data_IF_672893394091
#
_entry.id   IF_672893394091
#
_cell.length_a   1.000
_cell.length_b   1.000
_cell.length_c   1.000
_cell.angle_alpha   90.00
_cell.angle_beta   90.00
_cell.angle_gamma   90.00
#
_symmetry.space_group_name_H-M   'P 1'
#
loop_
_entity.id
_entity.type
_entity.pdbx_description
1 polymer ?
#
# COMPACT_ATOMS: atom_id res chain seq x y z
N UNK A 1 -33.72 5.07 9.14
CA UNK A 1 -34.22 3.23 8.08
C UNK A 1 -34.10 3.77 6.36
N UNK A 2 -32.85 3.35 6.00
CA UNK A 2 -32.87 2.75 4.76
C UNK A 2 -31.81 1.85 4.65
N UNK A 3 -32.90 0.64 4.62
CA UNK A 3 -33.05 -0.66 4.34
C UNK A 3 -33.17 -1.15 2.84
N UNK A 4 -32.28 -0.74 1.82
CA UNK A 4 -32.66 -1.72 0.48
C UNK A 4 -31.59 -2.97 0.45
N UNK A 5 -32.16 -4.05 1.30
CA UNK A 5 -31.46 -4.98 0.89
C UNK A 5 -32.29 -6.24 0.12
N UNK A 6 -31.82 -6.48 -1.36
CA UNK A 6 -32.37 -7.16 -2.05
C UNK A 6 -30.84 -7.94 -2.14
N UNK A 7 -31.42 -9.81 -1.99
CA UNK A 7 -29.90 -10.08 -2.68
C UNK A 7 -30.85 -11.56 -3.99
N UNK A 8 -30.10 -11.92 -4.12
CA UNK A 8 -29.93 -12.71 -5.62
C UNK A 8 -30.97 -12.26 -6.82
N UNK A 9 -30.50 -11.32 -7.82
CA UNK A 9 -30.77 -11.61 -9.05
C UNK A 9 -31.75 -10.07 -9.54
N UNK A 10 -31.72 -9.10 -9.46
CA UNK A 10 -31.30 -7.93 -9.67
C UNK A 10 -30.91 -6.92 -8.59
N UNK A 11 -29.78 -6.58 -9.08
CA UNK A 11 -28.94 -5.91 -8.48
C UNK A 11 -29.16 -3.90 -8.56
N UNK A 12 -29.98 -3.84 -7.12
CA UNK A 12 -29.98 -2.64 -6.78
C UNK A 12 -28.29 -2.01 -6.59
N UNK A 13 -28.16 -1.24 -7.39
CA UNK A 13 -26.39 -0.32 -6.68
C UNK A 13 -26.87 0.45 -5.56
N UNK A 14 -25.84 -0.22 -5.05
CA UNK A 14 -25.60 0.71 -3.36
C UNK A 14 -25.51 2.16 -3.63
N UNK A 15 -26.56 2.77 -3.47
CA UNK A 15 -26.56 4.44 -3.70
C UNK A 15 -26.57 5.04 -2.70
N UNK A 16 -25.95 5.78 -1.62
CA UNK A 16 -25.77 6.48 -0.72
C UNK A 16 -26.45 7.59 -1.12
N UNK A 17 -26.94 8.90 -0.66
CA UNK A 17 -27.13 9.85 -0.42
C UNK A 17 -25.68 10.46 -0.27
N UNK A 18 -25.69 11.82 -0.99
CA UNK A 18 -24.81 12.46 -1.14
C UNK A 18 -24.53 14.26 -0.67
N UNK A 19 -23.89 14.76 0.03
CA UNK A 19 -24.36 16.42 0.05
C UNK A 19 -22.50 16.56 -0.32
N UNK A 20 -22.74 17.66 -1.99
CA UNK A 20 -21.18 18.01 -2.80
C UNK A 20 -21.33 19.71 -1.82
N UNK A 21 -19.87 19.70 -0.90
CA UNK A 21 -19.57 20.93 -0.70
C UNK A 21 -18.46 21.51 -1.12
N UNK A 22 -18.89 22.79 -1.93
CA UNK A 22 -18.09 23.43 -3.41
C UNK A 22 -17.92 24.26 -2.25
N UNK A 23 -18.21 25.06 -1.60
CA UNK A 23 -18.33 26.27 -1.27
C UNK A 23 -17.82 26.13 0.45
N UNK A 24 -17.44 27.45 1.12
CA UNK A 24 -17.74 27.30 2.71
C UNK A 24 -19.05 27.25 3.23
N UNK A 25 -20.08 28.07 2.88
CA UNK A 25 -21.39 27.77 3.42
C UNK A 25 -21.92 26.60 3.18
N UNK A 26 -22.23 25.76 1.81
CA UNK A 26 -22.86 24.50 1.39
C UNK A 26 -21.15 22.84 2.52
N UNK A 27 -20.13 23.42 2.88
CA UNK A 27 -19.17 23.02 3.57
C UNK A 27 -20.06 23.04 5.13
N UNK A 28 -19.89 24.44 5.60
CA UNK A 28 -20.92 24.50 6.73
C UNK A 28 -22.07 23.61 7.47
N UNK A 29 -22.65 23.64 6.48
CA UNK A 29 -24.06 23.39 6.47
C UNK A 29 -24.30 22.00 6.84
N UNK A 30 -23.27 20.77 5.89
CA UNK A 30 -23.59 19.50 5.47
C UNK A 30 -22.28 18.89 6.28
N UNK A 31 -21.67 19.63 7.43
CA UNK A 31 -20.75 19.02 8.52
C UNK A 31 -21.34 19.33 10.44
N UNK A 32 -22.64 20.34 10.13
CA UNK A 32 -23.31 20.91 11.44
C UNK A 32 -24.03 19.30 11.87
N UNK A 33 -24.56 18.50 11.03
CA UNK A 33 -25.33 17.17 12.09
C UNK A 33 -24.21 15.96 12.00
N UNK A 34 -23.21 16.32 11.99
CA UNK A 34 -22.21 15.53 11.92
C UNK A 34 -21.45 15.14 13.01
N UNK A 35 -21.42 16.20 13.56
CA UNK A 35 -20.78 16.84 15.13
C UNK A 35 -21.18 15.90 16.30
N UNK A 36 -22.56 15.76 16.06
CA UNK A 36 -23.13 14.30 17.20
C UNK A 36 -23.18 13.00 17.02
N UNK A 37 -22.37 12.79 15.54
CA UNK A 37 -22.01 11.11 15.42
C UNK A 37 -21.19 10.63 15.77
N UNK A 38 -20.96 9.55 16.80
CA UNK A 38 -20.03 8.61 17.62
C UNK A 38 -19.28 7.90 16.54
N UNK A 39 -19.07 7.55 15.15
CA UNK A 39 -18.43 7.16 14.29
C UNK A 39 -18.26 8.27 12.90
N UNK A 40 -17.78 8.47 12.62
CA UNK A 40 -16.88 9.46 11.66
C UNK A 40 -16.82 7.69 10.14
N UNK A 41 -16.74 7.94 8.86
CA UNK A 41 -16.21 7.04 7.94
C UNK A 41 -15.76 8.17 6.99
N UNK A 42 -14.73 8.04 6.87
CA UNK A 42 -13.60 8.88 6.32
C UNK A 42 -12.60 8.39 5.34
N UNK A 43 -12.84 8.82 3.87
CA UNK A 43 -12.05 8.29 2.80
C UNK A 43 -11.51 9.17 1.90
N UNK A 44 -10.05 9.80 1.13
CA UNK A 44 -9.87 10.82 0.24
C UNK A 44 -9.43 10.27 -0.92
N UNK A 45 -9.84 10.96 -1.98
CA UNK A 45 -9.20 10.95 -3.38
C UNK A 45 -8.21 12.21 -3.68
N UNK A 46 -7.37 11.24 -4.50
CA UNK A 46 -6.07 12.72 -4.47
C UNK A 46 -5.53 12.90 -6.38
N UNK A 47 -5.05 13.41 -6.77
CA UNK A 47 -4.43 13.67 -7.93
C UNK A 47 -3.15 12.56 -8.57
N UNK A 48 -2.88 11.82 -7.13
CA UNK A 48 -1.77 11.37 -7.22
C UNK A 48 -1.52 10.40 -6.03
N UNK A 49 -0.24 9.74 -5.53
CA UNK A 49 -0.04 8.89 -4.66
C UNK A 49 1.28 9.35 -3.65
N UNK A 50 1.54 10.53 -3.55
CA UNK A 50 2.68 10.70 -2.90
C UNK A 50 2.36 11.66 -2.48
N UNK A 51 2.21 12.19 -1.47
CA UNK A 51 1.43 12.73 -0.30
C UNK A 51 2.40 13.91 -0.03
N UNK A 52 3.93 14.00 -0.56
CA UNK A 52 4.89 15.15 -0.81
C UNK A 52 4.59 15.99 -2.19
N UNK A 53 4.35 15.02 -3.20
CA UNK A 53 3.99 15.96 -4.38
C UNK A 53 2.63 16.15 -4.84
N UNK A 54 1.78 15.05 -4.48
CA UNK A 54 0.41 15.35 -4.76
C UNK A 54 -1.08 16.05 -3.73
N UNK A 55 -2.06 16.33 -3.80
CA UNK A 55 -2.81 17.02 -3.17
C UNK A 55 -4.05 16.20 -2.69
N UNK A 56 -5.22 16.39 -1.91
CA UNK A 56 -6.39 15.69 -1.61
C UNK A 56 -7.48 16.51 -2.97
N UNK A 57 -7.77 15.75 -3.97
CA UNK A 57 -8.69 16.29 -4.55
C UNK A 57 -10.22 16.62 -3.70
N UNK A 58 -10.43 15.34 -2.96
CA UNK A 58 -12.34 15.11 -2.40
C UNK A 58 -12.10 14.03 -1.40
N UNK A 59 -12.58 14.79 -0.05
CA UNK A 59 -12.88 14.51 1.06
C UNK A 59 -14.21 13.76 1.53
N UNK A 60 -14.19 12.49 1.84
CA UNK A 60 -15.80 11.93 1.90
C UNK A 60 -15.79 11.50 3.28
N UNK A 61 -16.89 11.71 3.98
CA UNK A 61 -17.09 11.61 5.64
C UNK A 61 -18.95 11.27 5.79
N UNK A 62 -18.75 10.12 6.04
CA UNK A 62 -20.23 9.48 5.77
C UNK A 62 -20.21 9.30 8.04
N UNK A 63 -21.78 8.95 8.17
CA UNK A 63 -21.90 8.91 9.31
C UNK A 63 -23.44 8.47 9.42
N UNK A 64 -23.97 7.80 10.23
CA UNK A 64 -25.16 7.00 10.40
C UNK A 64 -26.01 7.45 10.52
N UNK A 65 -27.12 7.58 9.47
CA UNK A 65 -28.55 8.39 9.14
C UNK A 65 -28.19 9.81 8.83
N UNK A 66 -27.15 9.94 7.91
CA UNK A 66 -26.80 11.20 7.43
C UNK A 66 -26.43 11.08 6.26
N UNK A 67 -26.68 11.87 5.12
CA UNK A 67 -26.31 11.86 3.62
C UNK A 67 -24.14 11.47 3.95
N UNK A 68 -23.62 11.07 2.85
CA UNK A 68 -22.23 11.19 2.87
C UNK A 68 -22.08 12.69 2.44
N UNK A 69 -20.74 13.06 3.05
CA UNK A 69 -20.32 14.91 2.95
C UNK A 69 -19.33 14.13 1.79
N UNK A 70 -19.48 15.13 0.28
CA UNK A 70 -18.46 15.29 -0.60
C UNK A 70 -17.59 16.55 -0.36
N UNK A 71 -17.03 16.90 -0.17
CA UNK A 71 -15.91 17.78 0.02
C UNK A 71 -14.85 18.11 -1.06
N UNK A 72 -15.45 18.94 -2.17
CA UNK A 72 -14.25 19.45 -2.95
C UNK A 72 -12.82 20.15 -2.38
N UNK A 73 -12.20 19.53 -2.49
CA UNK A 73 -11.22 20.30 -1.22
C UNK A 73 -10.37 21.68 -2.05
N UNK A 74 -10.00 21.58 -3.12
CA UNK A 74 -9.46 22.67 -3.48
C UNK A 74 -10.78 23.85 -3.94
N UNK A 75 -12.11 23.65 -3.76
CA UNK A 75 -13.21 24.75 -3.88
C UNK A 75 -13.31 25.43 -2.57
N UNK A 76 -12.25 25.19 -1.25
CA UNK A 76 -12.45 25.03 0.49
C UNK A 76 -11.25 25.57 0.42
N UNK A 77 -11.21 27.31 0.97
CA UNK A 77 -9.44 28.02 0.44
C UNK A 77 -9.47 27.33 2.35
N UNK A 78 -7.89 27.93 2.63
CA UNK A 78 -7.22 27.06 3.70
C UNK A 78 -7.52 27.95 4.79
N UNK A 79 -8.18 28.98 4.56
CA UNK A 79 -8.81 29.54 6.24
C UNK A 79 -10.34 29.07 6.97
N UNK A 80 -10.79 28.55 5.93
CA UNK A 80 -12.00 28.17 5.93
C UNK A 80 -12.39 26.86 6.71
N UNK A 81 -11.48 26.25 6.48
CA UNK A 81 -11.04 24.52 6.98
C UNK A 81 -11.30 24.08 8.22
N UNK A 82 -11.35 25.18 9.30
CA UNK A 82 -11.50 24.81 10.89
C UNK A 82 -12.78 24.30 11.43
N UNK A 83 -13.63 24.21 10.47
CA UNK A 83 -14.97 23.68 11.12
C UNK A 83 -14.19 21.66 10.39
N UNK A 84 -14.23 21.99 9.74
CA UNK A 84 -13.66 20.48 8.63
C UNK A 84 -12.69 20.05 9.86
N UNK A 85 -11.42 20.55 9.83
CA UNK A 85 -10.73 20.12 11.30
C UNK A 85 -11.18 19.73 12.49
N UNK A 86 -11.81 20.50 12.91
CA UNK A 86 -12.24 20.14 14.59
C UNK A 86 -13.61 19.28 14.49
N UNK A 87 -14.56 18.91 12.96
CA UNK A 87 -15.22 17.51 13.15
C UNK A 87 -14.18 16.00 13.07
N UNK A 88 -12.60 16.11 12.50
CA UNK A 88 -11.81 15.51 12.30
C UNK A 88 -11.17 14.72 13.35
N UNK A 89 -10.99 15.96 14.37
CA UNK A 89 -10.27 16.03 15.77
C UNK A 89 -11.54 15.72 16.57
N UNK A 90 -12.43 15.04 16.50
CA UNK A 90 -13.65 14.97 17.51
C UNK A 90 -13.29 13.91 18.69
N UNK A 91 -14.35 13.68 19.28
CA UNK A 91 -14.22 12.29 19.87
C UNK A 91 -14.50 11.05 19.29
N UNK A 92 -15.65 11.24 18.29
CA UNK A 92 -16.02 10.35 17.63
C UNK A 92 -14.94 9.53 16.61
N UNK A 93 -14.95 7.98 16.19
CA UNK A 93 -14.47 7.22 15.83
C UNK A 93 -14.24 7.12 14.43
N UNK A 94 -12.71 7.64 14.00
CA UNK A 94 -12.36 7.50 12.89
C UNK A 94 -12.77 6.07 11.94
N UNK A 95 -13.29 5.44 11.03
CA UNK A 95 -13.39 4.72 10.69
C UNK A 95 -12.99 4.67 8.85
N UNK A 96 -11.68 4.09 8.50
CA UNK A 96 -11.26 4.34 7.44
C UNK A 96 -10.75 3.18 6.82
N UNK A 97 -10.48 2.84 5.49
CA UNK A 97 -9.42 2.32 4.99
C UNK A 97 -8.28 2.17 4.40
N UNK A 98 -7.01 1.28 4.91
CA UNK A 98 -5.76 1.84 5.21
C UNK A 98 -5.51 3.37 5.27
N UNK A 99 -6.04 3.61 6.34
CA UNK A 99 -6.40 5.12 7.01
C UNK A 99 -4.59 5.89 7.06
N UNK A 100 -3.52 5.00 6.72
CA UNK A 100 -2.48 5.73 6.82
C UNK A 100 -2.05 6.89 5.94
N UNK A 101 -2.39 6.15 4.34
CA UNK A 101 -2.67 7.15 3.50
C UNK A 101 -3.55 8.18 3.40
N UNK A 102 -4.85 8.23 3.88
CA UNK A 102 -5.44 9.39 4.01
C UNK A 102 -4.85 10.24 5.21
N UNK A 103 -4.49 9.39 6.22
CA UNK A 103 -3.75 10.48 7.34
C UNK A 103 -2.41 11.49 7.15
N UNK A 104 -1.88 10.80 6.16
CA UNK A 104 -0.92 11.70 5.06
C UNK A 104 -1.22 12.59 4.67
N UNK A 105 -2.09 12.71 3.80
CA UNK A 105 -2.49 13.39 2.65
C UNK A 105 -3.39 14.34 3.30
N UNK A 106 -4.61 14.20 4.32
CA UNK A 106 -4.74 15.04 5.25
C UNK A 106 -4.35 15.91 6.03
N UNK A 107 -2.81 15.58 6.77
CA UNK A 107 -1.88 15.63 7.22
C UNK A 107 -1.52 17.44 6.77
N UNK A 108 -0.82 16.58 5.27
CA UNK A 108 -0.09 17.94 4.66
C UNK A 108 -1.25 19.08 3.64
N UNK A 109 -2.81 18.52 3.66
CA UNK A 109 -3.35 19.16 3.81
C UNK A 109 -3.62 20.38 4.81
N UNK A 110 -3.57 20.40 6.09
CA UNK A 110 -3.42 21.03 7.68
C UNK A 110 -4.48 20.92 8.53
N UNK A 111 -5.13 19.63 7.90
CA UNK A 111 -6.40 19.15 8.71
C UNK A 111 -5.82 17.97 10.02
N UNK A 112 -4.82 16.95 9.86
CA UNK A 112 -4.23 16.12 10.66
C UNK A 112 -5.45 15.26 11.56
N UNK A 113 -6.31 14.77 11.41
CA UNK A 113 -7.16 13.71 12.06
C UNK A 113 -6.23 13.35 13.25
N UNK A 114 -7.24 13.31 14.10
CA UNK A 114 -6.99 13.15 15.65
C UNK A 114 -7.64 12.41 15.98
N UNK A 115 -7.64 11.35 17.48
CA UNK A 115 -8.36 11.04 18.30
C UNK A 115 -8.55 9.40 17.74
N UNK A 116 -9.49 8.25 18.40
CA UNK A 116 -10.08 7.62 18.10
C UNK A 116 -9.96 6.57 16.34
N UNK A 117 -9.33 5.88 16.01
CA UNK A 117 -8.84 5.00 14.68
C UNK A 117 -9.50 3.87 14.83
N UNK A 118 -10.11 3.55 13.34
CA UNK A 118 -10.75 2.21 13.39
C UNK A 118 -10.21 1.77 11.79
N UNK A 119 -8.92 1.22 11.58
CA UNK A 119 -9.15 0.61 10.35
C UNK A 119 -9.62 -0.44 10.05
N UNK A 120 -10.41 -0.56 9.20
CA UNK A 120 -11.02 -1.87 8.76
C UNK A 120 -9.89 -2.69 7.79
N UNK A 121 -9.18 -2.14 6.49
CA UNK A 121 -7.62 -2.87 6.49
C UNK A 121 -6.91 -3.76 7.50
N UNK A 122 -6.47 -3.19 8.73
CA UNK A 122 -5.57 -3.32 9.54
C UNK A 122 -6.65 -4.59 10.48
N UNK A 123 -7.53 -4.43 10.49
CA UNK A 123 -8.89 -5.24 11.57
C UNK A 123 -8.92 -6.46 10.74
N UNK A 124 -9.05 -6.64 9.28
CA UNK A 124 -8.95 -7.65 8.79
C UNK A 124 -8.03 -8.47 8.75
N UNK A 125 -6.68 -7.67 8.11
CA UNK A 125 -5.62 -8.04 8.58
C UNK A 125 -4.93 -9.05 9.94
N UNK A 126 -5.19 -8.59 10.65
CA UNK A 126 -5.02 -8.97 12.07
C UNK A 126 -6.25 -10.03 12.24
N UNK A 127 -7.37 -10.12 11.89
CA UNK A 127 -8.41 -11.16 12.06
C UNK A 127 -7.91 -12.62 11.43
N UNK A 128 -6.63 -12.22 10.05
CA UNK A 128 -6.39 -13.13 9.37
C UNK A 128 -5.07 -13.87 9.34
N UNK A 129 -4.40 -13.37 10.55
CA UNK A 129 -3.08 -13.42 11.04
C UNK A 129 -1.92 -13.05 10.07
N UNK A 130 -2.33 -11.93 9.08
CA UNK A 130 -1.78 -11.59 8.01
C UNK A 130 -1.36 -12.98 7.16
N UNK A 131 -2.07 -13.53 6.92
CA UNK A 131 -2.16 -14.96 5.67
C UNK A 131 -2.72 -14.37 4.96
N UNK A 132 -1.89 -14.94 3.23
CA UNK A 132 -2.19 -14.32 2.29
C UNK A 132 -3.23 -13.89 1.68
N UNK A 133 -4.38 -13.25 2.30
CA UNK A 133 -5.60 -13.10 1.56
C UNK A 133 -5.73 -11.47 1.32
N UNK A 134 -6.16 -11.38 0.52
CA UNK A 134 -6.05 -9.60 0.03
C UNK A 134 -6.88 -9.17 1.02
N UNK A 135 -6.25 -7.92 1.31
CA UNK A 135 -6.96 -7.08 2.72
C UNK A 135 -8.19 -5.71 1.90
N UNK A 136 -8.04 -5.66 0.22
CA UNK A 136 -8.76 -4.36 -0.49
C UNK A 136 -10.03 -4.51 0.12
N UNK A 137 -10.52 -3.27 0.36
CA UNK A 137 -11.74 -2.92 0.11
C UNK A 137 -13.06 -4.21 -0.44
N UNK A 138 -13.01 -3.74 -1.47
CA UNK A 138 -13.73 -4.59 -2.38
C UNK A 138 -13.65 -6.39 -2.07
N UNK A 139 -12.45 -6.92 -1.85
CA UNK A 139 -12.48 -8.03 -1.29
C UNK A 139 -13.05 -8.53 0.10
N UNK A 140 -12.64 -7.54 1.17
CA UNK A 140 -13.92 -7.54 2.69
C UNK A 140 -15.03 -7.79 2.10
N UNK A 141 -15.45 -6.08 1.43
CA UNK A 141 -16.57 -6.21 1.36
C UNK A 141 -17.17 -7.60 0.49
N UNK A 142 -16.82 -7.89 -0.70
CA UNK A 142 -17.09 -9.21 -1.18
C UNK A 142 -17.56 -10.54 -0.29
N UNK A 143 -16.39 -10.52 0.47
CA UNK A 143 -16.33 -11.45 2.06
C UNK A 143 -17.18 -11.31 2.75
N UNK A 144 -17.20 -10.41 3.22
CA UNK A 144 -18.41 -10.42 4.83
C UNK A 144 -20.16 -9.34 4.14
N UNK A 145 -20.18 -9.03 3.36
CA UNK A 145 -21.35 -8.26 3.00
C UNK A 145 -21.87 -8.67 1.87
N UNK A 146 -20.95 -9.86 1.44
CA UNK A 146 -21.48 -10.08 -0.53
C UNK A 146 -21.80 -9.35 -1.30
N UNK A 147 -21.30 -7.92 -1.47
CA UNK A 147 -21.47 -7.33 -2.51
C UNK A 147 -20.26 -7.16 -3.17
N UNK A 148 -20.48 -6.44 -4.44
CA UNK A 148 -19.25 -6.27 -5.38
C UNK A 148 -19.21 -4.78 -5.76
N UNK A 149 -18.15 -4.24 -5.28
CA UNK A 149 -17.72 -2.74 -5.70
C UNK A 149 -17.17 -2.41 -7.30
N UNK A 150 -17.40 -1.86 -7.53
CA UNK A 150 -17.01 -1.01 -8.75
C UNK A 150 -15.49 0.03 -8.25
N UNK A 151 -14.52 -0.53 -9.43
CA UNK A 151 -13.30 -0.11 -9.28
C UNK A 151 -12.90 1.15 -9.82
N UNK A 152 -13.48 1.36 -10.96
CA UNK A 152 -13.69 1.87 -12.73
C UNK A 152 -13.00 3.40 -12.39
N UNK A 153 -13.52 4.22 -11.16
CA UNK A 153 -13.03 5.31 -10.94
C UNK A 153 -11.90 5.40 -9.69
N UNK A 154 -11.60 4.26 -9.07
CA UNK A 154 -10.37 4.42 -8.34
C UNK A 154 -9.15 4.70 -9.02
N UNK A 155 -9.42 4.76 -10.05
CA UNK A 155 -8.03 5.20 -11.02
C UNK A 155 -8.06 6.09 -11.79
N UNK A 156 -9.44 6.80 -11.82
CA UNK A 156 -9.95 7.91 -12.46
C UNK A 156 -9.04 9.53 -12.43
N UNK A 157 -9.00 9.87 -13.23
CA UNK A 157 -8.37 11.78 -13.49
C UNK A 157 -8.93 12.24 -12.45
N UNK A 158 -8.75 12.41 -11.34
CA UNK A 158 -8.76 13.07 -10.26
C UNK A 158 -8.69 14.79 -10.43
N UNK A 159 -7.47 14.94 -11.23
CA UNK A 159 -7.54 16.37 -11.79
C UNK A 159 -8.11 17.17 -12.25
N UNK A 160 -9.63 16.21 -13.22
CA UNK A 160 -10.37 16.75 -13.75
C UNK A 160 -11.74 17.34 -13.12
N UNK A 161 -12.47 18.14 -13.68
CA UNK A 161 -13.84 18.52 -13.31
C UNK A 161 -14.56 17.12 -12.58
N UNK A 162 -14.82 16.98 -11.04
CA UNK A 162 -15.66 15.95 -10.54
C UNK A 162 -16.98 15.54 -11.63
N UNK A 163 -17.20 14.04 -12.38
CA UNK A 163 -17.70 13.46 -12.88
C UNK A 163 -19.18 12.99 -11.35
N UNK A 164 -20.46 13.20 -12.13
CA UNK A 164 -21.06 12.60 -11.32
C UNK A 164 -21.12 10.71 -11.21
N UNK A 165 -20.54 10.33 -12.09
CA UNK A 165 -19.96 8.84 -11.63
C UNK A 165 -18.75 9.06 -10.28
N UNK A 166 -17.48 9.85 -10.67
CA UNK A 166 -16.87 10.28 -9.50
C UNK A 166 -17.45 9.99 -8.06
N UNK A 167 -18.25 11.05 -8.07
CA UNK A 167 -19.13 11.10 -6.84
C UNK A 167 -19.80 10.43 -6.37
N UNK A 168 -20.49 9.66 -7.39
CA UNK A 168 -21.32 8.17 -6.72
C UNK A 168 -19.79 7.34 -6.21
N UNK A 169 -19.22 6.63 -7.08
CA UNK A 169 -17.73 6.14 -6.51
C UNK A 169 -17.18 6.52 -5.02
N UNK A 170 -16.88 7.71 -4.98
CA UNK A 170 -16.79 8.18 -3.68
C UNK A 170 -17.67 8.27 -2.50
N UNK A 171 -18.87 8.45 -2.84
CA UNK A 171 -20.23 8.21 -1.88
C UNK A 171 -20.00 6.87 -1.33
N UNK A 172 -19.73 5.97 -2.25
CA UNK A 172 -20.03 4.48 -1.62
C UNK A 172 -18.67 3.61 -1.29
N UNK A 173 -17.35 4.37 -1.63
CA UNK A 173 -16.01 3.82 -0.74
C UNK A 173 -16.40 4.32 0.82
N UNK A 174 -17.05 5.42 1.12
CA UNK A 174 -17.12 6.19 2.42
C UNK A 174 -18.33 5.35 3.14
N UNK A 175 -20.02 5.20 2.95
CA UNK A 175 -20.52 4.64 3.12
C UNK A 175 -20.56 3.32 3.93
N UNK A 176 -19.88 2.39 2.54
CA UNK A 176 -19.42 0.82 3.13
C UNK A 176 -18.82 0.86 4.34
N UNK A 177 -18.22 1.46 4.78
CA UNK A 177 -17.50 1.58 6.02
C UNK A 177 -18.05 1.19 7.03
N UNK A 178 -19.19 2.32 7.04
CA UNK A 178 -19.85 2.27 8.53
C UNK A 178 -20.78 0.85 8.14
N UNK A 179 -20.96 -0.14 7.38
CA UNK A 179 -21.36 -1.43 7.04
C UNK A 179 -20.37 -2.44 7.49
N UNK A 180 -19.64 -2.20 7.23
CA UNK A 180 -17.98 -3.22 8.11
C UNK A 180 -17.98 -2.81 9.16
N UNK A 181 -17.81 -1.77 9.85
CA UNK A 181 -17.40 -1.52 10.71
C UNK A 181 -17.73 -2.65 12.02
N UNK A 182 -19.19 -2.54 12.39
CA UNK A 182 -19.57 -3.10 13.08
C UNK A 182 -19.44 -4.97 13.09
N UNK A 183 -19.26 -5.68 12.00
CA UNK A 183 -18.84 -6.73 11.57
C UNK A 183 -17.64 -6.82 11.59
N UNK A 184 -16.72 -6.09 11.32
CA UNK A 184 -15.24 -5.99 12.24
C UNK A 184 -15.23 -6.51 13.45
N UNK A 185 -16.21 -5.27 13.89
CA UNK A 185 -15.58 -5.09 15.53
C UNK A 185 -15.86 -6.01 16.17
N UNK A 186 -17.26 -6.63 15.94
CA UNK A 186 -17.67 -7.74 16.43
C UNK A 186 -16.75 -9.39 16.25
N UNK A 187 -16.31 -9.66 14.81
CA UNK A 187 -15.13 -10.20 14.76
C UNK A 187 -14.25 -10.75 15.57
N UNK A 188 -13.30 -8.94 15.79
CA UNK A 188 -12.59 -9.21 16.73
C UNK A 188 -12.75 -9.07 18.17
N UNK A 189 -14.06 -8.68 18.71
CA UNK A 189 -14.30 -9.36 19.87
C UNK A 189 -14.53 -10.37 20.08
N UNK A 190 -15.33 -11.36 19.05
CA UNK A 190 -15.50 -12.87 19.20
C UNK A 190 -14.03 -13.41 19.36
N UNK A 191 -13.38 -13.05 18.38
CA UNK A 191 -11.63 -13.88 18.54
C UNK A 191 -10.64 -13.40 19.71
N UNK A 192 -11.06 -12.29 20.39
CA UNK A 192 -10.50 -11.49 21.42
C UNK A 192 -9.36 -11.25 20.89
N UNK A 193 -9.20 -10.42 20.10
CA UNK A 193 -8.36 -9.88 19.21
C UNK A 193 -8.05 -8.37 19.19
N UNK A 194 -9.43 -8.06 19.84
CA UNK A 194 -9.65 -6.34 19.52
C UNK A 194 -8.47 -5.41 20.50
N UNK A 195 -8.03 -5.83 21.49
CA UNK A 195 -6.78 -5.24 21.95
C UNK A 195 -5.52 -5.38 21.10
N UNK A 196 -5.28 -5.75 20.40
CA UNK A 196 -4.17 -6.21 19.23
C UNK A 196 -4.48 -5.21 18.27
N UNK A 197 -5.65 -5.26 17.78
CA UNK A 197 -5.93 -4.42 16.72
C UNK A 197 -6.13 -3.24 16.96
N UNK A 198 -6.73 -2.66 18.00
CA UNK A 198 -6.52 -1.23 18.61
C UNK A 198 -5.15 -0.81 19.14
N UNK A 199 -4.31 -1.79 19.04
CA UNK A 199 -2.41 -1.29 19.42
C UNK A 199 -1.93 -1.25 18.11
N UNK A 200 -2.84 -1.70 16.41
CA UNK A 200 -1.84 -1.38 15.23
C UNK A 200 -3.16 -0.26 14.52
N UNK A 201 -4.09 0.13 15.09
CA UNK A 201 -5.04 1.23 15.27
C UNK A 201 -4.07 2.61 16.01
N UNK A 202 -3.38 2.31 16.94
CA UNK A 202 -2.78 3.49 17.80
C UNK A 202 -1.48 3.74 17.01
N UNK A 203 -0.98 2.99 16.50
CA UNK A 203 0.44 2.72 15.84
C UNK A 203 0.65 3.57 14.33
N UNK A 204 -0.81 3.28 13.92
CA UNK A 204 -0.66 3.69 12.21
C UNK A 204 -0.17 5.61 12.45
N UNK A 205 -1.24 6.58 12.94
CA UNK A 205 -0.51 7.85 12.83
C UNK A 205 1.11 7.80 13.07
N UNK A 206 1.61 7.17 14.06
CA UNK A 206 3.00 7.36 13.99
C UNK A 206 4.12 6.87 13.23
N UNK A 207 3.27 5.79 12.59
CA UNK A 207 3.94 4.77 11.25
C UNK A 207 4.17 5.94 10.15
N UNK A 208 2.62 6.68 10.17
CA UNK A 208 2.48 7.37 8.52
C UNK A 208 3.22 8.86 9.01
N UNK A 209 3.69 9.34 10.34
CA UNK A 209 4.19 10.25 10.52
C UNK A 209 5.77 10.23 10.18
N UNK A 210 6.46 9.17 10.63
CA UNK A 210 7.64 8.40 10.32
C UNK A 210 7.91 8.34 9.01
N UNK A 211 6.96 8.33 8.33
CA UNK A 211 7.50 7.88 6.83
C UNK A 211 7.25 9.41 5.93
N UNK A 212 6.16 10.34 6.40
CA UNK A 212 6.54 11.46 6.07
C UNK A 212 7.86 12.18 6.13
N UNK A 213 8.31 12.02 7.72
CA UNK A 213 9.73 12.32 7.80
C UNK A 213 10.80 12.12 6.83
N UNK A 214 10.35 10.75 6.80
CA UNK A 214 11.58 10.06 5.71
C UNK A 214 12.87 10.35 6.92
N UNK A 215 14.22 10.02 6.07
CA UNK A 215 15.59 9.79 6.44
C UNK A 215 16.28 10.82 5.93
N UNK A 216 17.23 11.65 6.29
CA UNK A 216 18.18 11.92 5.59
C UNK A 216 19.20 11.09 5.00
N UNK A 217 19.73 11.50 3.54
CA UNK A 217 20.90 10.58 2.75
C UNK A 217 21.90 11.48 2.32
N UNK A 218 22.94 10.68 2.25
CA UNK A 218 24.15 11.36 2.33
C UNK A 218 24.32 10.70 0.76
N UNK A 219 24.25 11.51 -0.20
CA UNK A 219 24.03 11.21 -1.84
C UNK A 219 25.52 11.00 -2.25
N UNK A 220 26.74 11.71 -1.78
CA UNK A 220 27.69 11.97 -2.67
C UNK A 220 28.82 10.27 -1.38
N UNK A 221 28.58 10.44 -0.27
CA UNK A 221 29.00 9.33 0.31
C UNK A 221 28.56 7.47 -0.38
N UNK A 222 27.07 7.93 -0.95
CA UNK A 222 26.65 6.86 -1.43
C UNK A 222 27.11 6.73 -2.76
N UNK A 223 27.46 7.14 -3.56
CA UNK A 223 27.59 7.58 -5.00
C UNK A 223 29.36 6.90 -4.59
N UNK A 224 30.35 7.64 -3.90
CA UNK A 224 31.58 6.66 -3.68
C UNK A 224 31.83 5.64 -3.35
N UNK A 225 30.75 5.29 -2.06
CA UNK A 225 30.66 3.28 -2.06
C UNK A 225 29.96 2.65 -3.21
N UNK A 226 29.07 3.25 -3.81
CA UNK A 226 28.71 2.11 -5.40
C UNK A 226 29.61 2.32 -5.97
N UNK A 227 31.00 3.72 -6.19
CA UNK A 227 31.79 3.57 -7.73
C UNK A 227 32.98 2.28 -6.61
N UNK A 228 32.86 2.31 -5.63
CA UNK A 228 34.08 1.60 -4.77
C UNK A 228 33.65 0.09 -4.96
N UNK A 229 32.19 -0.44 -4.62
CA UNK A 229 31.62 -1.60 -4.89
C UNK A 229 31.68 -2.38 -6.19
N UNK A 230 31.65 -1.14 -7.86
CA UNK A 230 31.42 -1.62 -8.85
C UNK A 230 32.58 -2.17 -9.45
N UNK A 231 34.22 -1.15 -8.23
CA UNK A 231 35.08 -1.38 -9.20
C UNK A 231 35.91 -2.55 -8.34
N UNK A 232 35.21 -2.34 -6.82
CA UNK A 232 35.84 -4.23 -6.12
C UNK A 232 34.84 -5.53 -7.06
N UNK A 233 33.93 -5.47 -7.63
CA UNK A 233 33.13 -6.26 -8.40
C UNK A 233 33.67 -6.39 -9.87
N UNK A 234 34.33 -5.68 -10.16
CA UNK A 234 34.87 -6.04 -11.56
C UNK A 234 36.14 -6.97 -11.48
N UNK A 235 36.83 -6.23 -10.45
CA UNK A 235 38.10 -6.78 -10.21
C UNK A 235 37.96 -8.43 -9.53
N UNK A 236 36.99 -8.34 -8.71
CA UNK A 236 36.67 -10.00 -8.35
C UNK A 236 36.18 -11.01 -9.45
N UNK A 237 35.84 -10.22 -10.69
CA UNK A 237 35.01 -10.86 -11.96
C UNK A 237 36.19 -11.49 -12.81
N UNK A 238 37.37 -10.26 -12.49
CA UNK A 238 38.23 -10.50 -13.28
C UNK A 238 39.48 -11.49 -12.95
N UNK A 239 39.35 -11.54 -11.63
CA UNK A 239 40.38 -12.92 -10.34
C UNK A 239 39.02 -13.92 -10.88
N UNK A 240 38.32 -13.99 -11.32
CA UNK A 240 37.18 -15.35 -11.40
C UNK A 240 37.71 -15.86 -12.77
N UNK A 241 37.72 -15.15 -13.68
CA UNK A 241 37.86 -15.12 -14.88
C UNK A 241 39.79 -15.92 -15.15
N UNK A 242 40.56 -15.55 -13.94
CA UNK A 242 41.82 -16.21 -14.18
C UNK A 242 42.02 -17.36 -13.21
N UNK A 243 40.68 -18.05 -12.77
CA UNK A 243 40.77 -19.40 -12.02
C UNK A 243 40.31 -20.18 -13.22
N UNK A 244 40.80 -20.51 -13.87
CA UNK A 244 40.48 -21.12 -15.15
C UNK A 244 39.72 -22.62 -13.90
N UNK A 245 38.64 -23.10 -14.21
CA UNK A 245 38.32 -24.47 -14.42
C UNK A 245 38.91 -25.52 -15.27
N UNK A 246 40.05 -26.05 -14.41
CA UNK A 246 40.70 -27.46 -15.51
C UNK A 246 39.68 -28.00 -15.32
N UNK A 247 38.97 -28.19 -16.41
CA UNK A 247 38.09 -29.37 -16.80
C UNK A 247 39.01 -30.26 -17.75
N UNK A 248 39.71 -31.56 -17.08
CA UNK A 248 40.39 -32.51 -17.95
C UNK A 248 39.57 -33.29 -18.63
N UNK A 249 38.63 -32.28 -19.47
CA UNK A 249 38.11 -33.54 -20.89
C UNK A 249 37.74 -32.30 -21.78
N UNK A 250 38.53 -32.04 -22.21
CA UNK A 250 38.38 -31.37 -24.14
C UNK A 250 36.99 -31.52 -24.18
N UNK A 251 36.34 -30.36 -24.04
CA UNK A 251 35.02 -30.19 -24.56
C UNK A 251 34.80 -29.43 -26.12
N UNK A 252 34.33 -30.53 -27.17
CA UNK A 252 34.45 -29.65 -28.62
C UNK A 252 32.94 -28.63 -29.00
N UNK A 253 32.74 -27.64 -27.94
CA UNK A 253 31.98 -26.97 -28.16
C UNK A 253 33.00 -25.34 -27.95
N UNK A 254 33.08 -24.35 -28.96
CA UNK A 254 33.26 -23.17 -28.79
C UNK A 254 32.69 -21.90 -28.21
N UNK A 255 31.51 -22.54 -27.54
CA UNK A 255 30.63 -21.91 -26.55
C UNK A 255 30.98 -21.68 -24.67
N UNK A 256 31.88 -22.49 -24.35
CA UNK A 256 31.80 -22.45 -23.19
C UNK A 256 33.70 -21.85 -23.38
N UNK A 257 33.40 -20.43 -23.67
CA UNK A 257 34.34 -19.79 -23.13
C UNK A 257 35.08 -20.08 -21.33
N UNK A 258 36.64 -19.95 -21.73
CA UNK A 258 37.54 -20.29 -20.10
C UNK A 258 37.05 -19.92 -18.90
N UNK A 259 36.28 -18.66 -19.01
CA UNK A 259 35.33 -18.26 -18.04
C UNK A 259 34.15 -18.21 -17.93
N UNK A 260 33.85 -18.60 -16.89
CA UNK A 260 31.92 -18.95 -16.30
C UNK A 260 31.52 -17.42 -16.24
N UNK A 261 30.25 -17.59 -16.75
CA UNK A 261 29.39 -16.01 -16.62
C UNK A 261 28.96 -16.16 -15.22
N UNK A 262 29.03 -15.52 -14.13
CA UNK A 262 28.44 -15.46 -12.92
C UNK A 262 27.20 -15.43 -12.69
N UNK A 263 26.17 -14.64 -13.45
CA UNK A 263 24.89 -14.14 -14.04
C UNK A 263 23.97 -15.58 -14.25
N UNK A 264 25.07 -16.09 -14.89
CA UNK A 264 24.37 -17.56 -15.42
C UNK A 264 23.68 -18.48 -14.08
N UNK A 265 22.66 -19.10 -13.71
CA UNK A 265 23.26 -20.29 -12.82
C UNK A 265 23.09 -21.25 -13.17
N UNK A 266 22.80 -21.72 -14.84
CA UNK A 266 23.70 -22.88 -15.57
C UNK A 266 24.86 -23.17 -15.39
N UNK A 267 25.56 -22.07 -15.93
CA UNK A 267 26.86 -22.06 -15.75
C UNK A 267 27.77 -22.11 -14.29
N UNK A 268 27.71 -21.29 -13.49
CA UNK A 268 27.51 -21.62 -12.21
C UNK A 268 27.34 -23.09 -11.46
N UNK A 269 26.15 -23.42 -11.91
CA UNK A 269 25.88 -24.76 -11.24
C UNK A 269 26.90 -26.36 -11.69
N UNK A 270 27.36 -25.79 -12.80
CA UNK A 270 28.17 -26.87 -13.91
C UNK A 270 29.40 -26.85 -13.30
N UNK A 271 30.19 -24.94 -13.10
CA UNK A 271 31.28 -24.65 -12.09
C UNK A 271 31.33 -25.46 -10.63
N UNK A 272 30.18 -25.12 -10.25
CA UNK A 272 30.29 -25.84 -8.63
C UNK A 272 30.86 -27.03 -8.80
N UNK A 273 29.68 -28.21 -9.44
CA UNK A 273 29.95 -29.28 -9.80
C UNK A 273 31.13 -29.42 -10.25
N UNK A 274 31.54 -29.35 -11.24
CA UNK A 274 32.65 -29.94 -11.75
C UNK A 274 34.19 -29.28 -10.78
N UNK A 275 33.68 -28.96 -9.44
CA UNK A 275 35.41 -28.96 -8.99
C UNK A 275 34.94 -29.94 -7.64
N UNK A 276 33.76 -30.27 -7.77
CA UNK A 276 33.37 -31.58 -6.71
C UNK A 276 32.18 -31.35 -5.93
N UNK A 277 31.82 -29.93 -5.70
CA UNK A 277 30.66 -29.36 -4.72
C UNK A 277 29.14 -29.91 -5.52
N UNK A 278 28.98 -31.34 -4.94
CA UNK A 278 27.35 -31.72 -5.01
C UNK A 278 25.90 -30.90 -4.87
N UNK A 279 26.05 -29.64 -5.81
CA UNK A 279 24.77 -28.91 -5.14
C UNK A 279 23.92 -29.20 -6.70
N UNK A 280 22.39 -29.23 -6.91
CA UNK A 280 21.58 -29.33 -7.86
C UNK A 280 20.72 -28.04 -8.23
N UNK A 281 20.95 -27.14 -7.85
CA UNK A 281 20.78 -26.00 -7.47
C UNK A 281 21.13 -24.50 -7.20
N UNK A 282 21.48 -23.64 -8.00
CA UNK A 282 21.91 -22.38 -7.13
C UNK A 282 20.60 -21.19 -6.47
N UNK A 283 19.58 -21.84 -5.97
CA UNK A 283 18.92 -21.15 -5.23
C UNK A 283 19.41 -21.26 -3.99
N UNK A 284 18.98 -19.99 -3.63
CA UNK A 284 19.02 -19.58 -2.13
C UNK A 284 19.43 -20.49 -0.84
N UNK A 285 18.51 -21.41 -1.11
CA UNK A 285 17.81 -22.47 -0.16
C UNK A 285 18.71 -23.46 -0.39
N UNK A 286 19.53 -23.68 -1.15
CA UNK A 286 20.08 -25.00 -1.70
C UNK A 286 21.13 -24.64 -1.44
N UNK A 287 22.10 -23.62 -1.73
CA UNK A 287 23.86 -23.07 -1.50
C UNK A 287 23.80 -22.92 -0.52
N UNK A 288 23.19 -22.25 0.31
CA UNK A 288 22.88 -22.10 2.36
C UNK A 288 23.46 -23.42 2.63
N UNK A 289 23.01 -24.30 2.46
CA UNK A 289 22.37 -26.06 3.23
C UNK A 289 23.95 -27.05 2.96
N UNK A 290 24.84 -26.15 1.27
CA UNK A 290 25.55 -26.92 1.53
C UNK A 290 27.14 -26.39 1.59
N UNK A 291 27.21 -26.92 3.23
CA UNK A 291 28.36 -26.56 3.62
C UNK A 291 29.35 -25.65 3.66
N UNK A 292 28.42 -24.21 3.53
CA UNK A 292 29.48 -22.91 2.79
C UNK A 292 29.38 -22.58 3.85
N UNK A 293 30.12 -21.63 3.97
CA UNK A 293 30.67 -20.34 5.91
C UNK A 293 29.50 -19.33 5.11
N UNK A 294 28.56 -19.20 6.00
CA UNK A 294 27.33 -17.55 5.91
C UNK A 294 27.99 -16.89 4.94
N UNK A 295 29.29 -16.48 4.34
CA UNK A 295 29.74 -15.36 3.66
C UNK A 295 29.44 -16.05 2.59
N UNK A 296 29.50 -16.81 1.74
CA UNK A 296 29.21 -17.20 0.39
C UNK A 296 28.08 -17.25 0.26
N UNK A 297 26.98 -17.87 0.74
CA UNK A 297 25.63 -17.50 0.54
C UNK A 297 24.53 -16.16 0.22
N UNK A 298 25.72 -15.22 0.63
CA UNK A 298 25.23 -13.88 0.90
C UNK A 298 25.48 -12.88 -0.93
N UNK A 299 27.10 -13.69 -1.00
CA UNK A 299 27.10 -13.46 -2.46
C UNK A 299 26.45 -13.85 -3.88
N UNK A 300 25.65 -14.53 -3.97
CA UNK A 300 24.93 -15.37 -5.09
C UNK A 300 23.57 -14.53 -5.01
N UNK A 301 22.81 -14.30 -3.90
CA UNK A 301 22.00 -13.43 -3.75
C UNK A 301 21.83 -11.84 -4.40
N UNK A 302 22.42 -11.47 -4.68
CA UNK A 302 22.60 -10.02 -4.69
C UNK A 302 22.71 -9.62 -6.25
N UNK A 303 23.30 -10.88 -7.38
CA UNK A 303 23.07 -10.51 -8.75
C UNK A 303 21.88 -11.08 -9.55
N UNK A 304 21.19 -11.92 -8.53
CA UNK A 304 19.75 -11.97 -9.41
C UNK A 304 18.51 -10.60 -9.02
N UNK A 305 19.13 -10.22 -8.25
CA UNK A 305 18.22 -9.06 -7.72
C UNK A 305 17.92 -7.56 -8.70
N UNK A 306 19.58 -7.58 -9.60
CA UNK A 306 19.76 -6.27 -10.16
C UNK A 306 19.54 -6.05 -11.50
N UNK A 307 19.07 -7.41 -12.47
CA UNK A 307 18.23 -7.12 -13.74
C UNK A 307 16.84 -7.14 -13.81
N UNK A 308 16.23 -6.49 -13.16
CA UNK A 308 15.19 -5.82 -13.51
C UNK A 308 14.69 -5.00 -12.75
N UNK A 309 15.05 -3.63 -13.18
CA UNK A 309 14.56 -2.04 -13.15
C UNK A 309 14.89 -1.02 -14.60
N UNK A 310 14.06 -1.57 -15.46
CA UNK A 310 13.83 -0.46 -16.74
C UNK A 310 13.19 -0.66 -17.66
N UNK A 311 12.02 -0.05 -16.66
CA UNK A 311 11.23 0.65 -17.92
C UNK A 311 9.84 1.39 -17.17
N UNK A 312 9.59 2.83 -17.75
CA UNK A 312 8.55 3.71 -17.85
C UNK A 312 7.84 3.86 -16.81
N UNK A 313 7.36 5.31 -16.43
CA UNK A 313 6.14 6.16 -15.97
C UNK A 313 5.19 6.02 -16.79
N UNK A 314 4.24 5.57 -16.06
CA UNK A 314 3.07 5.82 -15.81
C UNK A 314 2.21 6.07 -14.58
N UNK A 315 1.45 6.88 -14.57
CA UNK A 315 0.32 7.16 -13.33
C UNK A 315 -0.28 5.65 -12.99
N UNK A 316 0.91 5.36 -11.97
CA UNK A 316 -0.44 3.96 -11.32
C UNK A 316 -0.18 3.98 -9.85
N UNK A 317 -1.75 3.24 -9.60
CA UNK A 317 -2.19 2.74 -8.78
C UNK A 317 -2.06 2.58 -7.36
N UNK A 318 -3.29 2.82 -6.73
CA UNK A 318 -3.75 2.89 -5.42
C UNK A 318 -3.75 1.32 -5.25
N UNK A 319 -2.24 0.75 -5.03
CA UNK A 319 -2.74 -0.75 -4.63
C UNK A 319 -2.06 -0.93 -3.19
N UNK A 320 -2.58 -2.00 -3.10
CA UNK A 320 -3.48 -2.85 -1.51
C UNK A 320 -1.64 -3.58 -1.43
N UNK A 321 -0.95 -2.65 -0.01
CA UNK A 321 -0.21 -3.22 0.69
C UNK A 321 -1.03 -3.78 2.18
#
# INVERSE_FOLDING_TARGET
MAISLINTNNTSIYTPEYTLASNVSTLNYALQPLFHAEVLAIDCETTGLDPLTDSVRLIQIAAPNHPVVLIDLPAIPKSDRQLLKKLLCNSAVKIAHNAKFDWQFLTLAGLQPFGQFFDTQLAYKVLTAGLKTSSSLQNIVKKLLHLQLDKTQQISDWCKPLTKVQLHYAAVDAAILLDLYPILLNKLKQAKLLKIARLEFQCMPVVAQMELNGMLFDLSRWQILGAKLEAEKTDTLNQLKQLRIASSQMSLLPELTDAVNPNSPQQVLAALQAIGIKINSTNQSKLVYGKFSSTVSICFCMSSSCSNQGSSHNCSQKESF
#
